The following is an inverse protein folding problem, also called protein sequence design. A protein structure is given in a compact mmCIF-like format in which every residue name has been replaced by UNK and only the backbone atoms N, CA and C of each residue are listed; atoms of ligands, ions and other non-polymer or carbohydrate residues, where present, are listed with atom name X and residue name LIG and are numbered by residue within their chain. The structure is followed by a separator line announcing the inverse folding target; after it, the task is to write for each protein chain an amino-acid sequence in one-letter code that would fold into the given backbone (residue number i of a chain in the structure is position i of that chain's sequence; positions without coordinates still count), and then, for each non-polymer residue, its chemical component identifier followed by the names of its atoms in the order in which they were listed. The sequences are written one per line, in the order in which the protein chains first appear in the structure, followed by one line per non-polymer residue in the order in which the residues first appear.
data_IF_795947992481
#
_entry.id   IF_795947992481
#
_cell.length_a   1.000
_cell.length_b   1.000
_cell.length_c   1.000
_cell.angle_alpha   90.00
_cell.angle_beta   90.00
_cell.angle_gamma   90.00
#
_symmetry.space_group_name_H-M   'P 1'
#
loop_
_entity.id
_entity.type
_entity.pdbx_description
1 polymer ?
#
# COMPACT_ATOMS: atom_id res chain seq x y z
N UNK A 1 -9.85 7.08 -0.76
CA UNK A 1 -10.58 7.95 -1.71
C UNK A 1 -9.62 8.28 -2.42
N UNK A 2 -8.72 9.16 -1.66
CA UNK A 2 -7.78 10.18 -2.87
C UNK A 2 -7.05 9.38 -3.70
N UNK A 3 -6.76 8.00 -3.66
CA UNK A 3 -5.67 7.49 -4.37
C UNK A 3 -6.79 6.69 -5.72
N UNK A 4 -7.95 6.55 -4.73
CA UNK A 4 -9.20 6.16 -6.35
C UNK A 4 -8.93 7.47 -7.18
N UNK A 5 -9.13 8.11 -6.54
CA UNK A 5 -9.65 9.96 -7.63
C UNK A 5 -8.32 10.09 -8.28
N UNK A 6 -6.80 10.44 -8.09
CA UNK A 6 -5.39 10.08 -8.39
C UNK A 6 -5.61 9.21 -9.79
N UNK A 7 -5.82 8.39 -9.66
CA UNK A 7 -5.80 6.68 -10.88
C UNK A 7 -6.64 7.71 -11.80
N UNK A 8 -8.08 7.72 -10.99
CA UNK A 8 -8.98 8.63 -12.23
C UNK A 8 -9.58 7.37 -13.15
N UNK A 9 -9.46 6.08 -13.12
CA UNK A 9 -10.39 4.98 -13.57
C UNK A 9 -10.24 3.83 -12.93
N UNK A 10 -11.19 2.71 -12.94
CA UNK A 10 -10.78 1.49 -12.07
C UNK A 10 -9.57 0.89 -12.92
N UNK A 11 -9.38 -0.07 -11.75
CA UNK A 11 -7.80 -0.67 -12.66
C UNK A 11 -8.19 -2.14 -13.50
N UNK A 12 -8.24 -2.27 -14.15
CA UNK A 12 -8.93 -3.69 -15.02
C UNK A 12 -8.37 -5.18 -14.58
N UNK A 13 -9.35 -5.88 -14.74
CA UNK A 13 -8.85 -7.39 -14.24
C UNK A 13 -9.01 -7.41 -12.99
N UNK A 14 -9.53 -6.84 -11.77
CA UNK A 14 -9.65 -7.10 -10.48
C UNK A 14 -10.63 -6.11 -10.01
N UNK A 15 -11.13 -6.83 -8.82
CA UNK A 15 -12.12 -5.77 -8.10
C UNK A 15 -11.54 -4.42 -7.49
N UNK A 16 -12.33 -3.29 -7.66
CA UNK A 16 -11.76 -2.20 -7.43
C UNK A 16 -12.87 -1.90 -5.73
N UNK A 17 -11.89 -1.64 -4.61
CA UNK A 17 -12.56 -1.33 -3.46
C UNK A 17 -12.33 0.16 -3.24
N UNK A 18 -13.06 1.16 -2.98
CA UNK A 18 -12.62 2.77 -2.17
C UNK A 18 -13.54 2.12 -1.04
N UNK A 19 -12.54 2.82 0.38
CA UNK A 19 -12.74 3.30 1.33
C UNK A 19 -12.92 4.54 1.74
N UNK A 20 -13.94 4.68 1.95
CA UNK A 20 -14.30 6.24 2.45
C UNK A 20 -15.65 6.17 3.51
N UNK A 21 -15.46 7.32 4.75
CA UNK A 21 -16.35 7.38 5.35
C UNK A 21 -17.71 8.33 5.07
N UNK A 22 -17.43 9.02 4.05
CA UNK A 22 -19.05 9.34 2.96
C UNK A 22 -19.52 8.62 2.76
N UNK A 23 -20.93 8.07 3.01
CA UNK A 23 -21.38 7.29 2.45
C UNK A 23 -22.38 7.89 1.31
N UNK A 24 -22.03 9.35 0.97
CA UNK A 24 -22.77 9.33 0.16
C UNK A 24 -22.19 9.44 -1.53
N UNK A 25 -20.97 9.39 -1.22
CA UNK A 25 -19.76 8.67 -2.12
C UNK A 25 -19.87 7.62 -3.23
N UNK A 26 -20.10 8.36 -4.53
CA UNK A 26 -19.70 7.33 -5.48
C UNK A 26 -18.51 7.04 -6.37
N UNK A 27 -18.60 6.30 -6.76
CA UNK A 27 -17.33 5.12 -7.36
C UNK A 27 -17.71 4.52 -8.63
N UNK A 28 -17.71 5.73 -9.44
CA UNK A 28 -18.12 4.12 -10.68
C UNK A 28 -17.44 3.31 -10.91
N UNK A 29 -17.66 2.11 -11.43
CA UNK A 29 -16.62 0.90 -11.57
C UNK A 29 -15.92 0.28 -10.20
N UNK A 30 -16.10 1.12 -9.13
CA UNK A 30 -15.59 0.45 -8.24
C UNK A 30 -16.19 -0.48 -6.95
N UNK A 31 -16.64 -0.79 -5.80
CA UNK A 31 -17.15 -1.21 -4.32
C UNK A 31 -16.90 0.36 -3.60
N UNK A 32 -17.75 0.41 -2.61
CA UNK A 32 -17.46 1.85 -1.83
C UNK A 32 -17.34 0.78 -0.62
N UNK A 33 -16.64 0.90 0.18
CA UNK A 33 -17.17 0.52 1.94
C UNK A 33 -16.57 1.47 3.10
N UNK A 34 -16.99 1.22 3.96
CA UNK A 34 -16.92 2.04 5.01
C UNK A 34 -15.66 2.11 6.15
N UNK A 35 -15.09 0.44 5.87
CA UNK A 35 -14.17 0.58 6.87
C UNK A 35 -13.25 -1.15 6.31
N UNK A 36 -12.07 -0.94 6.36
CA UNK A 36 -11.27 -1.89 5.66
C UNK A 36 -11.69 -3.34 6.44
N UNK A 37 -12.30 -3.84 7.30
CA UNK A 37 -12.97 -4.90 7.45
C UNK A 37 -13.93 -5.24 7.04
N UNK A 38 -14.63 -4.15 6.36
CA UNK A 38 -15.76 -4.58 5.32
C UNK A 38 -15.34 -4.95 3.96
N UNK A 39 -14.13 -4.03 3.83
CA UNK A 39 -13.30 -4.44 2.44
C UNK A 39 -12.91 -5.73 2.18
N UNK A 40 -12.10 -6.50 3.46
CA UNK A 40 -11.70 -8.17 3.38
C UNK A 40 -12.84 -8.69 3.38
N UNK A 41 -13.66 -8.55 3.84
CA UNK A 41 -14.79 -9.63 3.88
C UNK A 41 -15.58 -9.99 2.37
N UNK A 42 -14.98 -9.13 1.29
CA UNK A 42 -15.49 -9.35 -0.01
C UNK A 42 -14.67 -10.56 -0.84
N UNK A 43 -13.47 -10.87 0.23
CA UNK A 43 -12.43 -12.11 -0.58
C UNK A 43 -12.32 -13.12 0.25
N UNK A 44 -11.81 -14.56 -0.60
CA UNK A 44 -11.70 -15.71 0.65
C UNK A 44 -10.17 -15.88 0.99
N UNK A 45 -9.88 -16.66 2.07
CA UNK A 45 -8.58 -16.46 2.02
C UNK A 45 -7.55 -17.12 0.90
N UNK A 46 -8.02 -17.49 -0.20
CA UNK A 46 -6.84 -17.65 -1.27
C UNK A 46 -6.74 -16.84 -2.10
N UNK A 47 -7.41 -15.71 -1.86
CA UNK A 47 -7.26 -14.23 -2.62
C UNK A 47 -6.21 -13.74 -2.17
N UNK A 48 -5.67 -12.65 -3.57
CA UNK A 48 -4.69 -12.05 -3.09
C UNK A 48 -5.37 -10.41 -3.20
N UNK A 49 -4.78 -9.92 -1.86
CA UNK A 49 -5.44 -8.40 -1.57
C UNK A 49 -4.41 -7.46 -1.95
N UNK A 50 -4.17 -6.25 -2.70
CA UNK A 50 -3.39 -5.36 -2.65
C UNK A 50 -4.12 -3.74 -2.24
N UNK A 51 -3.09 -3.19 -1.78
CA UNK A 51 -3.83 -2.22 -0.88
C UNK A 51 -2.82 -1.04 -1.47
N UNK A 52 -2.99 -0.01 -1.95
CA UNK A 52 -2.33 0.77 -2.71
C UNK A 52 -2.57 2.54 -2.53
N UNK A 53 -3.36 2.75 -1.19
CA UNK A 53 -3.02 4.13 -0.89
C UNK A 53 -3.99 4.35 0.07
N UNK A 54 -4.53 5.56 0.27
CA UNK A 54 -3.34 5.87 0.83
C UNK A 54 -2.28 5.87 2.19
N UNK A 55 -1.62 6.68 2.42
CA UNK A 55 -0.70 6.90 4.20
C UNK A 55 -1.68 5.95 5.25
N UNK A 56 -2.78 7.18 5.39
CA UNK A 56 -3.65 6.48 6.67
C UNK A 56 -4.48 5.08 6.75
N UNK A 57 -4.62 4.65 5.32
CA UNK A 57 -4.75 3.24 4.57
C UNK A 57 -4.02 1.95 5.31
N UNK A 58 -2.93 2.48 4.58
CA UNK A 58 -1.40 1.95 4.64
C UNK A 58 -1.19 1.91 6.40
N UNK A 59 -1.23 2.60 7.12
CA UNK A 59 -1.15 2.36 8.29
C UNK A 59 -2.24 1.79 9.49
N UNK A 60 -3.83 1.48 8.72
CA UNK A 60 -4.39 0.46 9.44
C UNK A 60 -4.02 -0.94 8.83
N UNK A 61 -3.50 -0.84 7.29
CA UNK A 61 -3.61 -2.59 7.23
C UNK A 61 -2.36 -3.05 7.18
N UNK A 62 -1.63 -2.02 7.60
CA UNK A 62 -0.17 -2.76 8.19
C UNK A 62 -0.06 -4.27 9.11
N UNK A 63 -0.68 -3.59 10.03
CA UNK A 63 -0.85 -5.35 10.98
C UNK A 63 -1.37 -6.52 9.77
N UNK A 64 -2.48 -6.29 9.36
CA UNK A 64 -3.00 -7.49 8.05
C UNK A 64 -2.09 -7.83 7.23
N UNK A 65 -1.09 -6.86 6.83
CA UNK A 65 -0.53 -7.43 5.26
C UNK A 65 0.39 -8.32 6.15
N UNK A 66 0.73 -9.29 5.05
CA UNK A 66 1.93 -9.88 4.85
C UNK A 66 3.32 -9.92 4.50
N UNK A 67 2.89 -9.36 2.92
CA UNK A 67 3.77 -8.49 2.00
C UNK A 67 4.10 -6.68 1.97
N UNK A 68 5.26 -6.06 2.46
CA UNK A 68 5.30 -5.03 1.86
C UNK A 68 5.90 -4.06 0.82
N UNK A 69 5.71 -3.55 -0.10
CA UNK A 69 6.63 -3.04 -1.55
C UNK A 69 6.71 -1.29 -1.25
N UNK A 70 8.06 -1.52 -0.88
CA UNK A 70 8.21 -0.11 -0.30
C UNK A 70 9.04 0.73 -1.67
N UNK A 71 8.72 1.62 -2.15
CA UNK A 71 9.76 2.44 -3.04
C UNK A 71 10.36 3.52 -2.12
N UNK A 72 11.63 3.54 -1.85
CA UNK A 72 12.46 4.73 -0.91
C UNK A 72 13.25 5.74 -1.97
N UNK A 73 13.25 6.89 -1.92
CA UNK A 73 13.71 8.04 -2.85
C UNK A 73 14.43 8.59 -2.09
N UNK A 74 15.67 8.46 -3.06
CA UNK A 74 16.83 9.58 -2.36
C UNK A 74 16.34 10.88 -2.53
N UNK A 75 15.94 11.35 -1.36
CA UNK A 75 15.59 12.71 -1.59
C UNK A 75 15.59 13.58 0.00
N UNK A 76 16.01 14.89 -0.23
CA UNK A 76 15.92 15.64 1.39
C UNK A 76 14.44 16.51 1.48
N UNK A 77 13.74 16.43 0.43
CA UNK A 77 12.60 16.84 0.77
C UNK A 77 11.70 16.43 2.04
N UNK A 78 11.28 17.40 2.80
CA UNK A 78 10.66 17.26 3.74
C UNK A 78 8.84 17.30 2.99
N UNK A 79 8.08 16.07 3.26
CA UNK A 79 6.64 16.07 3.01
C UNK A 79 5.76 16.18 4.09
N UNK A 80 4.05 16.50 3.43
CA UNK A 80 3.16 16.55 4.57
C UNK A 80 3.10 15.39 4.87
N UNK A 81 2.94 13.93 4.10
CA UNK A 81 2.17 12.88 4.30
C UNK A 81 4.00 11.66 4.35
N UNK A 82 4.31 11.14 5.61
CA UNK A 82 5.31 10.48 5.91
C UNK A 82 4.61 8.87 5.94
N UNK A 83 5.27 7.78 5.74
CA UNK A 83 4.94 6.83 5.94
C UNK A 83 6.38 6.06 6.84
N UNK A 84 5.87 5.91 7.71
CA UNK A 84 7.07 5.31 9.01
C UNK A 84 7.51 4.35 8.41
N UNK A 85 8.91 4.36 8.63
CA UNK A 85 9.84 3.06 8.52
C UNK A 85 9.08 1.94 8.56
N UNK A 86 9.51 0.46 8.77
CA UNK A 86 9.16 -1.04 8.71
C UNK A 86 9.55 -1.33 9.93
N UNK A 87 9.40 -1.73 11.13
CA UNK A 87 9.97 -2.06 12.49
C UNK A 87 10.68 -3.00 12.17
N UNK A 88 11.85 -3.36 12.25
CA UNK A 88 12.90 -4.30 11.72
C UNK A 88 12.65 -5.80 12.88
N UNK A 89 12.26 -5.45 13.81
CA UNK A 89 11.47 -6.48 14.48
C UNK A 89 10.14 -7.65 13.96
N UNK A 90 9.54 -7.03 12.98
CA UNK A 90 8.30 -7.28 12.55
C UNK A 90 8.32 -7.56 11.36
N UNK A 91 9.50 -6.53 10.06
CA UNK A 91 9.25 -6.92 9.21
C UNK A 91 10.90 -7.17 8.37
N UNK A 92 11.22 -7.69 7.85
CA UNK A 92 12.50 -8.68 7.24
C UNK A 92 12.14 -8.16 5.83
N UNK A 93 13.24 -7.52 4.98
CA UNK A 93 13.58 -6.65 3.73
C UNK A 93 14.36 -8.45 3.00
N UNK A 94 13.53 -8.96 2.17
CA UNK A 94 13.66 -10.33 1.07
C UNK A 94 14.13 -9.81 -0.01
N UNK A 95 14.02 -8.78 -0.80
CA UNK A 95 14.53 -8.36 -1.96
C UNK A 95 14.72 -6.54 -2.03
N UNK A 96 15.40 -6.43 -2.90
CA UNK A 96 15.70 -5.20 -3.20
C UNK A 96 16.36 -4.68 -4.62
N UNK A 97 16.24 -3.37 -5.37
CA UNK A 97 16.67 -3.20 -6.66
C UNK A 97 16.79 -1.73 -6.68
N UNK A 98 18.20 -1.71 -6.80
CA UNK A 98 18.54 0.15 -6.66
C UNK A 98 18.64 0.48 -8.12
N UNK A 99 18.14 1.51 -7.93
CA UNK A 99 18.08 2.58 -9.39
C UNK A 99 18.86 3.99 -9.06
N UNK A 100 20.01 4.39 -9.07
CA UNK A 100 20.70 5.20 -8.71
C UNK A 100 20.36 6.62 -9.57
N UNK A 101 20.80 7.64 -9.33
CA UNK A 101 20.25 9.19 -10.08
C UNK A 101 21.22 8.94 -10.95
N UNK A 102 20.33 9.48 -12.07
CA UNK A 102 21.06 9.79 -13.65
C UNK A 102 20.85 10.70 -14.20
N UNK A 103 21.16 11.51 -15.65
CA UNK A 103 20.49 12.35 -16.19
C UNK A 103 19.13 12.70 -16.71
N UNK A 104 18.20 11.59 -16.51
CA UNK A 104 16.73 11.56 -16.91
C UNK A 104 16.18 11.56 -15.72
N UNK A 105 16.79 10.61 -14.70
CA UNK A 105 15.93 10.57 -13.29
C UNK A 105 17.15 11.03 -12.27
N UNK A 106 16.52 12.47 -12.29
CA UNK A 106 17.14 13.29 -11.16
C UNK A 106 17.52 12.88 -9.35
N UNK A 107 16.36 11.83 -9.40
CA UNK A 107 16.47 11.25 -8.06
C UNK A 107 17.04 9.58 -7.73
N UNK A 108 18.08 9.42 -7.00
CA UNK A 108 17.86 7.71 -7.22
C UNK A 108 16.72 7.37 -6.16
N UNK A 109 16.26 5.74 -6.62
CA UNK A 109 15.40 5.45 -5.83
C UNK A 109 15.89 3.95 -5.45
N UNK A 110 14.90 2.99 -4.21
CA UNK A 110 15.13 2.01 -3.94
C UNK A 110 14.05 1.08 -4.50
N UNK A 111 13.93 -0.01 -5.20
CA UNK A 111 12.04 -0.58 -5.06
C UNK A 111 12.75 -1.87 -3.63
N UNK A 112 11.71 -1.99 -2.69
CA UNK A 112 12.08 -3.14 -1.26
C UNK A 112 11.10 -3.67 -1.86
N UNK A 113 11.32 -4.80 -1.21
CA UNK A 113 10.18 -5.98 -0.89
C UNK A 113 10.40 -6.34 0.38
N UNK A 114 9.43 -6.31 1.73
CA UNK A 114 9.63 -6.86 3.02
C UNK A 114 8.47 -7.63 3.15
N UNK A 115 8.60 -8.60 3.97
CA UNK A 115 7.67 -10.01 4.33
C UNK A 115 7.99 -9.58 5.67
N UNK A 116 6.62 -10.14 6.48
CA UNK A 116 6.45 -10.07 8.07
C UNK A 116 7.61 -11.43 8.66
N UNK A 117 8.05 -10.92 9.71
CA UNK A 117 8.56 -12.03 10.36
C UNK A 117 7.91 -12.93 11.08
N UNK A 118 8.05 -14.19 10.61
CA UNK A 118 7.25 -15.01 11.35
C UNK A 118 8.16 -15.69 12.68
N UNK A 119 7.27 -15.88 14.13
CA UNK A 119 7.49 -16.03 15.28
C UNK A 119 6.78 -17.46 15.37
N UNK A 120 7.99 -18.16 15.12
CA UNK A 120 7.37 -20.02 15.81
C UNK A 120 7.34 -20.45 17.52
N UNK A 121 6.26 -20.48 18.38
CA UNK A 121 6.18 -20.84 19.44
C UNK A 121 6.24 -22.64 19.93
N UNK A 122 7.16 -23.11 20.20
CA UNK A 122 6.59 -24.50 20.48
C UNK A 122 6.67 -25.02 21.95
#
# INVERSE_FOLDING_TARGET
RRTWESIGRPLPGRQNIVLTRDPSYKAEGATVVSSLEEALKHFGPDDIVFIIGGADLYRRALPLVDTAWVTEIETAVEGDASFDPLNKDEWMLVWSENHPKTEDQPLGFKFQRFERVKHTVY
#
